data_IF_282937946216
#
_entry.id   IF_282937946216
#
_cell.length_a   1.000
_cell.length_b   1.000
_cell.length_c   1.000
_cell.angle_alpha   90.00
_cell.angle_beta   90.00
_cell.angle_gamma   90.00
#
_symmetry.space_group_name_H-M   'P 1'
#
loop_
_entity.id
_entity.type
_entity.pdbx_description
1 polymer ?
#
# COMPACT_ATOMS: atom_id res chain seq x y z
N UNK A 1 10.09 -12.19 -22.90
CA UNK A 1 9.98 -11.64 -21.51
C UNK A 1 8.77 -12.01 -21.14
N UNK A 2 7.17 -11.64 -21.87
CA UNK A 2 6.05 -12.51 -21.69
C UNK A 2 5.50 -13.77 -21.96
N UNK A 3 6.51 -14.32 -22.45
CA UNK A 3 6.18 -16.09 -22.87
C UNK A 3 5.81 -17.02 -21.73
N UNK A 4 6.15 -16.75 -20.70
CA UNK A 4 6.35 -17.88 -19.06
C UNK A 4 4.97 -16.95 -18.63
N UNK A 5 4.49 -15.87 -18.41
CA UNK A 5 3.68 -15.22 -17.73
C UNK A 5 1.67 -16.59 -17.68
N UNK A 6 1.57 -17.34 -18.65
CA UNK A 6 0.35 -17.90 -18.74
C UNK A 6 0.81 -19.09 -17.33
N UNK A 7 2.09 -19.53 -17.57
CA UNK A 7 2.50 -20.76 -17.42
C UNK A 7 2.41 -20.58 -15.81
N UNK A 8 3.31 -18.98 -15.15
CA UNK A 8 3.27 -18.98 -13.88
C UNK A 8 2.02 -18.60 -13.16
N UNK A 9 0.77 -17.78 -14.31
CA UNK A 9 -0.33 -17.41 -13.73
C UNK A 9 -1.35 -18.89 -13.42
N UNK A 10 -1.07 -19.70 -14.40
CA UNK A 10 -1.49 -21.01 -14.29
C UNK A 10 -1.23 -21.68 -12.58
N UNK A 11 0.09 -21.78 -12.42
CA UNK A 11 0.68 -22.13 -11.30
C UNK A 11 0.13 -21.55 -10.21
N UNK A 12 -0.03 -20.38 -9.83
CA UNK A 12 -0.46 -19.53 -8.76
C UNK A 12 -2.06 -19.92 -8.49
N UNK A 13 -2.75 -20.19 -9.93
CA UNK A 13 -4.33 -20.76 -9.55
C UNK A 13 -4.30 -21.91 -8.68
N UNK A 14 -3.33 -22.88 -9.48
CA UNK A 14 -3.08 -24.37 -8.18
C UNK A 14 -3.09 -24.07 -6.79
N UNK A 15 -2.26 -23.08 -6.51
CA UNK A 15 -2.02 -22.85 -5.77
C UNK A 15 -2.89 -22.30 -4.86
N UNK A 16 -4.12 -21.81 -5.16
CA UNK A 16 -4.99 -20.90 -4.67
C UNK A 16 -5.27 -19.50 -4.86
N UNK A 17 -4.83 -19.01 -5.71
CA UNK A 17 -5.06 -17.45 -6.50
C UNK A 17 -6.29 -17.89 -7.95
N UNK A 18 -7.56 -17.38 -7.19
CA UNK A 18 -8.84 -17.62 -7.81
C UNK A 18 -8.95 -16.86 -8.72
N UNK A 19 -8.89 -15.73 -8.61
CA UNK A 19 -9.05 -14.78 -9.60
C UNK A 19 -8.69 -13.92 -10.28
N UNK A 20 -8.21 -13.79 -11.94
CA UNK A 20 -7.39 -13.45 -13.05
C UNK A 20 -7.24 -11.58 -12.34
N UNK A 21 -8.05 -11.15 -11.46
CA UNK A 21 -7.77 -9.70 -10.85
C UNK A 21 -6.72 -9.16 -9.97
N UNK A 22 -5.67 -10.92 -9.58
CA UNK A 22 -5.31 -10.41 -8.22
C UNK A 22 -3.97 -10.25 -8.84
N UNK A 23 -3.84 -10.18 -10.05
CA UNK A 23 -2.35 -9.69 -10.76
C UNK A 23 -2.48 -7.92 -11.33
N UNK A 24 -3.31 -7.51 -11.10
CA UNK A 24 -3.18 -5.77 -11.29
C UNK A 24 -2.27 -5.31 -10.09
N UNK A 25 -1.62 -4.27 -10.36
CA UNK A 25 -1.12 -3.35 -9.31
C UNK A 25 -1.82 -2.52 -8.85
N UNK A 26 -2.90 -2.23 -9.91
CA UNK A 26 -4.16 -1.22 -9.21
C UNK A 26 -5.23 -1.82 -8.45
N UNK A 27 -4.87 -2.78 -7.56
CA UNK A 27 -5.61 -3.50 -6.80
C UNK A 27 -6.64 -2.53 -5.96
N UNK A 28 -6.72 -1.45 -5.96
CA UNK A 28 -7.75 -0.57 -5.25
C UNK A 28 -8.72 -0.08 -5.76
N UNK A 29 -8.62 -0.22 -6.93
CA UNK A 29 -9.59 0.51 -8.20
C UNK A 29 -10.96 -0.83 -7.98
N UNK A 30 -12.25 0.40 -7.80
CA UNK A 30 -13.53 -0.59 -8.06
C UNK A 30 -13.84 -1.54 -9.03
N UNK A 31 -13.33 -1.45 -10.32
CA UNK A 31 -13.68 -2.00 -11.05
C UNK A 31 -12.77 -3.83 -10.96
N UNK A 32 -11.84 -3.60 -10.11
CA UNK A 32 -11.60 -4.96 -9.97
C UNK A 32 -12.34 -5.26 -8.75
N UNK A 33 -13.10 -4.89 -8.08
CA UNK A 33 -14.12 -5.39 -7.02
C UNK A 33 -13.22 -5.97 -5.67
N UNK A 34 -12.13 -5.36 -5.29
CA UNK A 34 -11.03 -5.51 -4.21
C UNK A 34 -10.96 -4.35 -3.84
N UNK A 35 -11.60 -2.99 -3.60
CA UNK A 35 -11.35 -1.90 -2.84
C UNK A 35 -11.56 -2.49 -1.56
N UNK A 36 -10.77 -1.78 -0.66
CA UNK A 36 -10.71 -2.32 0.82
C UNK A 36 -11.81 -0.61 1.47
N UNK A 37 -11.81 -1.60 3.14
CA UNK A 37 -12.41 0.02 3.75
C UNK A 37 -11.27 0.39 4.67
N UNK A 38 -11.84 1.35 5.44
CA UNK A 38 -10.89 1.89 6.46
C UNK A 38 -10.45 0.84 7.86
N UNK A 39 -9.91 0.45 7.74
CA UNK A 39 -9.17 -0.89 9.14
C UNK A 39 -9.29 -2.11 8.19
N UNK A 40 -9.57 -2.23 7.01
CA UNK A 40 -9.18 -3.82 6.60
C UNK A 40 -7.82 -4.11 6.66
N UNK A 41 -7.25 -5.10 7.00
CA UNK A 41 -6.07 -5.85 6.89
C UNK A 41 -6.15 -6.49 5.44
N UNK A 42 -4.78 -6.00 4.32
CA UNK A 42 -4.42 -6.76 3.56
C UNK A 42 -3.50 -6.61 3.28
N UNK A 43 -3.19 -8.22 2.17
CA UNK A 43 -1.74 -8.80 1.89
C UNK A 43 -1.65 -8.02 0.34
N UNK A 44 -0.88 -6.72 0.25
CA UNK A 44 -0.86 -6.30 -0.34
C UNK A 44 0.48 -6.00 -0.82
N UNK A 45 1.44 -6.59 -2.67
CA UNK A 45 2.77 -6.28 -2.67
C UNK A 45 2.93 -5.01 -3.32
N UNK A 46 1.81 -5.00 -4.15
CA UNK A 46 2.76 -3.35 -5.14
C UNK A 46 3.01 -2.02 -4.12
N UNK A 47 3.60 -1.54 -3.88
CA UNK A 47 4.30 -0.65 -3.14
C UNK A 47 3.68 1.22 -3.51
N UNK A 48 2.85 1.17 -4.50
CA UNK A 48 1.82 2.42 -4.97
C UNK A 48 0.63 1.96 -3.41
N UNK A 49 0.50 0.83 -3.96
CA UNK A 49 -0.94 0.64 -3.81
C UNK A 49 -1.32 0.30 -2.03
N UNK A 50 0.11 -0.46 -1.73
CA UNK A 50 0.23 -0.31 -0.08
C UNK A 50 0.77 1.17 0.30
N UNK A 51 1.15 2.40 -0.47
CA UNK A 51 1.03 3.43 0.16
C UNK A 51 -0.87 4.24 0.24
N UNK A 52 -0.94 3.83 -0.90
CA UNK A 52 -2.54 4.18 -1.09
C UNK A 52 -3.40 4.04 -0.33
N UNK A 53 -3.38 2.81 0.16
CA UNK A 53 -4.22 1.81 1.06
C UNK A 53 -4.05 2.37 2.68
N UNK A 54 -2.30 2.58 2.85
CA UNK A 54 -2.56 3.24 4.37
C UNK A 54 -2.69 4.62 4.84
N UNK A 55 -2.51 5.47 3.78
CA UNK A 55 -2.20 6.99 3.54
C UNK A 55 -3.73 7.33 2.99
N UNK A 56 -4.17 7.08 2.41
CA UNK A 56 -5.68 7.30 1.90
C UNK A 56 -7.15 6.90 2.39
N UNK A 57 -6.63 5.37 2.11
CA UNK A 57 -8.12 4.34 2.73
C UNK A 57 -8.04 4.31 3.60
N UNK A 58 -6.91 4.36 4.43
CA UNK A 58 -6.52 4.04 6.29
C UNK A 58 -6.72 2.50 6.29
N UNK A 59 -6.44 1.82 5.19
CA UNK A 59 -6.40 0.28 5.37
C UNK A 59 -4.99 -0.30 5.87
N UNK A 60 -5.09 -1.17 6.60
CA UNK A 60 -3.92 -1.41 7.11
C UNK A 60 -2.75 -2.93 5.68
N UNK A 61 -1.37 -2.51 5.87
CA UNK A 61 -1.01 -3.44 4.91
C UNK A 61 0.30 -3.13 5.24
N UNK A 62 1.08 -4.06 5.26
CA UNK A 62 2.59 -4.35 5.53
C UNK A 62 3.59 -3.63 4.22
N UNK A 63 4.95 -3.66 4.00
CA UNK A 63 5.76 -3.55 2.84
C UNK A 63 6.38 -4.67 3.10
N UNK A 64 5.74 -5.67 2.94
CA UNK A 64 6.73 -7.32 3.16
C UNK A 64 6.95 -7.24 1.48
N UNK A 65 7.54 -8.70 1.01
CA UNK A 65 7.93 -8.69 -0.10
C UNK A 65 6.67 -9.43 -1.15
N UNK A 66 7.20 -9.18 -2.41
CA UNK A 66 5.93 -9.96 -3.18
C UNK A 66 5.24 -11.77 -2.55
N UNK A 67 6.31 -12.30 -2.38
CA UNK A 67 6.10 -13.93 -1.99
C UNK A 67 5.47 -13.76 -0.53
N UNK A 68 5.92 -13.04 0.56
CA UNK A 68 5.20 -12.93 1.87
C UNK A 68 3.76 -12.71 1.65
N UNK A 69 3.21 -11.33 1.14
CA UNK A 69 1.81 -11.29 0.85
C UNK A 69 0.82 -11.98 -0.17
N UNK A 70 2.07 -12.12 -1.26
CA UNK A 70 0.76 -13.86 -1.88
C UNK A 70 0.64 -14.86 -1.13
N UNK A 71 1.46 -15.26 -0.15
CA UNK A 71 1.08 -16.23 0.76
C UNK A 71 0.10 -15.95 1.54
N UNK A 72 0.34 -14.75 1.94
CA UNK A 72 -0.88 -13.97 2.89
C UNK A 72 -1.78 -14.31 2.47
N UNK A 73 -2.39 -14.09 1.17
CA UNK A 73 -3.35 -13.76 0.09
C UNK A 73 -3.94 -15.59 -0.22
N UNK A 74 -3.17 -15.92 -0.09
CA UNK A 74 -3.39 -17.79 -0.53
C UNK A 74 -3.98 -18.10 0.73
N UNK A 75 -3.13 -17.89 1.99
CA UNK A 75 -3.41 -18.40 3.47
C UNK A 75 -4.84 -17.79 4.16
N UNK A 76 -4.93 -16.60 3.16
CA UNK A 76 -6.41 -16.22 3.93
C UNK A 76 -6.23 -15.03 5.22
N UNK A 77 -4.85 -15.49 6.10
CA UNK A 77 -4.28 -14.76 6.97
C UNK A 77 -3.01 -13.98 6.88
N UNK A 78 -2.54 -13.25 7.78
CA UNK A 78 -1.48 -12.29 7.51
C UNK A 78 -0.67 -12.35 9.10
N UNK A 79 0.49 -12.30 9.10
CA UNK A 79 0.80 -12.21 10.65
C UNK A 79 0.58 -10.99 11.26
N UNK A 80 0.35 -10.79 12.66
CA UNK A 80 -0.10 -9.69 13.17
C UNK A 80 0.86 -9.15 13.47
N UNK A 81 1.70 -7.93 12.90
CA UNK A 81 2.98 -7.15 12.90
C UNK A 81 2.95 -5.90 12.13
N UNK A 82 4.26 -5.10 12.40
CA UNK A 82 4.48 -3.32 11.48
C UNK A 82 3.01 -2.62 11.69
N UNK A 83 2.89 -2.35 10.50
CA UNK A 83 1.60 -1.70 9.99
C UNK A 83 0.57 -2.45 9.75
N UNK A 84 -0.01 -3.42 10.20
CA UNK A 84 -0.77 -4.03 10.71
C UNK A 84 -1.58 -3.38 12.45
N UNK A 85 -0.55 -3.60 12.85
CA UNK A 85 -1.03 -3.03 14.60
C UNK A 85 -0.89 -1.43 14.60
N UNK A 86 -1.50 -0.85 15.69
CA UNK A 86 -1.97 0.52 16.21
C UNK A 86 -0.62 1.18 16.54
N UNK A 87 0.69 0.10 17.48
CA UNK A 87 1.68 0.68 17.77
C UNK A 87 2.48 0.66 16.45
N UNK A 88 2.59 0.02 15.53
CA UNK A 88 3.62 0.31 14.38
C UNK A 88 3.02 1.00 13.22
N UNK A 89 1.38 1.88 13.39
CA UNK A 89 1.32 2.85 13.12
C UNK A 89 1.30 4.20 13.39
N UNK A 90 2.42 4.28 14.77
CA UNK A 90 2.39 5.45 15.46
C UNK A 90 3.20 6.10 14.94
N UNK A 91 2.93 7.64 14.42
CA UNK A 91 3.78 8.47 13.69
C UNK A 91 5.43 9.14 14.69
N UNK A 92 6.72 8.52 14.06
CA UNK A 92 7.76 8.64 14.53
C UNK A 92 8.24 10.01 14.07
N UNK A 93 7.82 10.80 12.97
CA UNK A 93 7.96 12.03 12.73
C UNK A 93 6.77 12.85 12.25
N UNK A 94 7.57 14.00 12.82
CA UNK A 94 6.48 15.20 12.65
C UNK A 94 7.13 15.81 11.20
N UNK A 95 6.25 16.26 10.07
CA UNK A 95 7.07 17.24 9.06
C UNK A 95 6.38 17.92 8.79
N UNK A 96 6.58 19.08 8.76
CA UNK A 96 5.38 20.44 8.56
C UNK A 96 6.08 20.98 7.31
N UNK A 97 5.07 20.89 6.42
CA UNK A 97 5.06 21.92 4.62
C UNK A 97 4.85 23.20 4.71
N UNK A 98 5.40 23.92 4.61
CA UNK A 98 5.69 25.44 4.56
C UNK A 98 5.70 25.91 3.10
N UNK A 99 4.72 25.78 2.39
CA UNK A 99 4.98 26.49 1.08
C UNK A 99 3.65 27.70 0.76
N UNK A 100 4.51 28.22 -0.22
CA UNK A 100 3.26 29.87 -0.64
C UNK A 100 2.19 29.01 -1.73
N UNK A 101 2.55 27.83 -2.01
CA UNK A 101 2.14 28.02 -3.44
C UNK A 101 1.54 26.02 -3.28
N UNK A 102 0.68 25.77 -3.91
CA UNK A 102 0.35 24.04 -3.95
C UNK A 102 1.78 23.25 -4.47
N UNK A 103 2.57 22.60 -3.89
CA UNK A 103 3.60 21.17 -4.42
C UNK A 103 3.36 20.49 -5.64
N UNK A 104 4.19 20.46 -6.01
CA UNK A 104 4.45 19.32 -6.81
C UNK A 104 4.06 18.13 -6.23
N UNK A 105 3.14 16.69 -6.16
CA UNK A 105 3.16 16.03 -5.44
C UNK A 105 4.23 15.05 -5.54
N UNK A 106 4.83 14.93 -6.78
CA UNK A 106 6.19 13.83 -6.72
C UNK A 106 7.09 14.19 -6.24
N UNK A 107 7.20 15.76 -6.38
CA UNK A 107 8.87 16.63 -5.59
C UNK A 107 8.34 16.37 -3.88
N UNK A 108 7.14 16.72 -3.67
CA UNK A 108 6.89 16.47 -2.34
C UNK A 108 6.95 15.18 -1.77
N UNK A 109 6.44 14.10 -2.02
CA UNK A 109 6.04 12.98 -1.86
C UNK A 109 7.80 12.24 -1.80
N UNK A 110 8.64 12.55 -3.06
CA UNK A 110 10.06 12.18 -3.03
C UNK A 110 10.83 13.01 -1.94
N UNK A 111 11.25 13.75 -1.63
CA UNK A 111 11.37 15.09 -0.70
C UNK A 111 11.24 14.20 0.93
N UNK A 112 10.01 13.79 1.46
CA UNK A 112 9.65 13.08 2.50
C UNK A 112 10.31 11.84 2.39
N UNK A 113 9.98 10.75 1.39
CA UNK A 113 10.17 9.52 1.56
C UNK A 113 11.80 9.58 1.51
N UNK A 114 12.83 10.11 1.00
CA UNK A 114 13.94 9.79 0.96
C UNK A 114 14.54 10.34 2.84
N UNK A 115 13.67 11.55 3.52
CA UNK A 115 13.83 11.71 4.45
C UNK A 115 13.07 10.64 5.40
N UNK A 116 12.28 10.35 5.45
CA UNK A 116 11.74 9.23 6.73
C UNK A 116 12.20 7.84 6.50
N UNK A 117 12.65 7.83 5.09
CA UNK A 117 12.61 6.39 5.05
C UNK A 117 11.55 5.38 4.64
N UNK A 118 11.46 3.95 5.55
CA UNK A 118 10.55 2.90 6.21
C UNK A 118 10.30 3.56 7.28
N UNK A 119 10.20 4.50 7.79
CA UNK A 119 9.65 5.27 9.30
C UNK A 119 8.23 5.47 8.81
N UNK A 120 7.13 6.41 9.62
CA UNK A 120 5.65 7.19 9.53
C UNK A 120 5.71 7.91 10.02
N UNK A 121 5.77 8.99 8.98
CA UNK A 121 5.27 10.08 8.76
C UNK A 121 4.36 10.90 9.39
N UNK A 122 3.69 11.65 10.42
CA UNK A 122 2.79 13.05 10.61
C UNK A 122 2.82 14.41 9.97
N UNK A 123 2.77 14.66 8.30
CA UNK A 123 2.34 15.80 7.45
C UNK A 123 1.70 16.46 8.16
N UNK A 124 1.95 17.96 8.42
CA UNK A 124 1.06 19.06 8.60
C UNK A 124 1.01 19.90 7.46
N UNK A 125 0.68 20.94 7.57
CA UNK A 125 0.51 21.91 6.74
C UNK A 125 0.21 21.81 5.10
N UNK A 126 -0.76 20.67 5.02
CA UNK A 126 -0.93 20.55 3.51
C UNK A 126 -2.73 20.54 3.84
N UNK A 127 -3.17 20.75 4.53
CA UNK A 127 -4.67 20.70 4.61
C UNK A 127 -5.38 21.81 3.58
N UNK A 128 -5.29 22.93 3.55
CA UNK A 128 -5.28 23.69 2.35
C UNK A 128 -5.07 23.62 0.75
N UNK A 129 -4.94 22.38 0.48
CA UNK A 129 -4.40 21.43 -0.74
C UNK A 129 -5.19 19.88 -1.01
N UNK A 130 -5.52 19.09 0.23
CA UNK A 130 -5.51 17.84 0.07
C UNK A 130 -7.12 17.77 0.48
N UNK A 131 -7.77 19.13 1.02
CA UNK A 131 -9.28 18.83 1.62
C UNK A 131 -9.24 17.47 2.67
N UNK A 132 -9.88 18.34 3.46
CA UNK A 132 -10.63 17.05 4.95
C UNK A 132 -11.66 17.68 5.48
#
# INVERSE_FOLDING_TARGET
>A
MYSKQDSYNEQLRKMGLLDDNAYTCACYLDEVGNTPKKGDILSWAESSAVAYANSVIGARCNRNSGLIEMMGSIAGSVPDFGLLTDEGRKATWIIEVKCKKKPEAQFLGSAIGMKVMEDVPFVKGMNEWLGT
#
